data_IF_827093364685
#
_entry.id   IF_827093364685
#
_cell.length_a   1.000
_cell.length_b   1.000
_cell.length_c   1.000
_cell.angle_alpha   90.00
_cell.angle_beta   90.00
_cell.angle_gamma   90.00
#
_symmetry.space_group_name_H-M   'P 1'
#
loop_
_entity.id
_entity.type
_entity.pdbx_description
1 polymer ?
2 non-polymer ?
3 non-polymer ?
4 water ?
#
# COMPACT_ATOMS: atom_id res chain seq x y z
N UNK A 1 43.29 -12.66 -13.77
CA UNK A 1 43.11 -12.01 -15.11
C UNK A 1 41.89 -11.10 -15.14
N UNK A 2 40.76 -11.56 -14.62
CA UNK A 2 39.55 -10.73 -14.63
C UNK A 2 39.54 -9.75 -13.46
N UNK A 3 39.24 -8.48 -13.73
CA UNK A 3 39.19 -7.47 -12.69
C UNK A 3 37.76 -7.34 -12.16
N UNK A 4 37.54 -7.67 -10.88
CA UNK A 4 36.19 -7.49 -10.32
C UNK A 4 35.89 -6.02 -10.10
N UNK A 5 36.91 -5.22 -9.79
CA UNK A 5 36.72 -3.78 -9.66
C UNK A 5 36.15 -3.21 -10.96
N UNK A 6 36.72 -3.59 -12.10
CA UNK A 6 36.22 -3.12 -13.39
C UNK A 6 34.80 -3.56 -13.67
N UNK A 7 34.45 -4.80 -13.32
CA UNK A 7 33.11 -5.32 -13.55
C UNK A 7 32.14 -4.52 -12.68
N UNK A 8 32.49 -4.37 -11.41
CA UNK A 8 31.62 -3.64 -10.47
C UNK A 8 31.35 -2.20 -10.92
N UNK A 9 32.38 -1.50 -11.39
CA UNK A 9 32.19 -0.11 -11.84
C UNK A 9 31.30 -0.03 -13.05
N UNK A 10 31.45 -0.97 -13.98
CA UNK A 10 30.66 -1.05 -15.19
C UNK A 10 29.24 -1.51 -14.93
N UNK A 11 29.03 -2.24 -13.82
CA UNK A 11 27.73 -2.86 -13.61
C UNK A 11 26.73 -1.94 -12.91
N UNK A 12 27.20 -0.94 -12.20
CA UNK A 12 26.30 -0.16 -11.35
C UNK A 12 25.74 1.09 -12.02
N UNK A 13 24.63 1.60 -11.49
CA UNK A 13 24.06 2.84 -12.02
C UNK A 13 24.68 4.06 -11.33
N UNK A 14 24.33 5.26 -11.80
CA UNK A 14 24.96 6.45 -11.25
C UNK A 14 24.09 7.32 -10.36
N UNK A 15 22.88 7.64 -10.80
CA UNK A 15 21.99 8.52 -10.06
C UNK A 15 20.96 7.89 -9.15
N UNK A 16 20.14 8.71 -8.52
CA UNK A 16 19.09 8.28 -7.61
C UNK A 16 17.96 7.53 -8.30
N UNK A 17 17.52 6.47 -7.60
CA UNK A 17 16.34 5.72 -8.11
C UNK A 17 15.18 6.69 -8.25
N UNK A 18 14.55 6.62 -9.43
CA UNK A 18 13.47 7.55 -9.75
C UNK A 18 12.19 6.83 -10.14
N UNK A 19 11.07 7.35 -9.64
CA UNK A 19 9.77 6.79 -10.06
C UNK A 19 9.43 7.41 -11.42
N UNK A 20 9.24 6.61 -12.46
CA UNK A 20 9.01 7.07 -13.81
C UNK A 20 7.62 6.87 -14.37
N UNK A 21 6.77 6.19 -13.61
CA UNK A 21 5.39 5.93 -14.01
C UNK A 21 4.64 5.33 -12.84
N UNK A 22 3.38 5.67 -12.68
CA UNK A 22 2.50 5.12 -11.66
C UNK A 22 1.16 4.77 -12.32
N UNK A 23 0.61 3.61 -12.03
CA UNK A 23 -0.68 3.21 -12.56
C UNK A 23 -1.45 2.47 -11.46
N UNK A 24 -2.78 2.66 -11.36
CA UNK A 24 -3.54 1.97 -10.33
C UNK A 24 -4.75 1.24 -10.95
N UNK A 25 -5.34 0.35 -10.15
CA UNK A 25 -6.53 -0.37 -10.56
C UNK A 25 -7.28 -0.92 -9.35
N UNK A 26 -8.59 -1.10 -9.49
CA UNK A 26 -9.41 -1.61 -8.40
C UNK A 26 -10.50 -2.52 -8.96
N UNK A 27 -11.00 -3.43 -8.15
CA UNK A 27 -12.13 -4.26 -8.57
C UNK A 27 -13.32 -3.37 -8.96
N UNK A 28 -14.15 -3.86 -9.87
CA UNK A 28 -15.28 -3.03 -10.34
C UNK A 28 -16.39 -2.77 -9.35
N UNK A 29 -16.58 -3.58 -8.34
CA UNK A 29 -17.65 -3.45 -7.36
C UNK A 29 -17.38 -2.35 -6.34
N UNK A 30 -18.11 -1.24 -6.52
CA UNK A 30 -17.96 -0.10 -5.63
C UNK A 30 -18.97 -0.15 -4.49
N UNK A 31 -18.45 -0.23 -3.28
CA UNK A 31 -19.26 -0.39 -2.08
C UNK A 31 -19.35 0.89 -1.26
N UNK A 32 -20.54 1.49 -1.24
CA UNK A 32 -20.69 2.72 -0.47
C UNK A 32 -20.56 2.50 1.02
N UNK A 33 -19.92 3.43 1.74
CA UNK A 33 -19.78 3.25 3.18
C UNK A 33 -21.05 3.59 3.94
N UNK A 34 -21.83 4.53 3.40
CA UNK A 34 -23.06 4.96 4.05
C UNK A 34 -24.00 3.80 4.33
N UNK A 35 -24.09 2.87 3.40
CA UNK A 35 -24.98 1.73 3.54
C UNK A 35 -24.27 0.47 4.01
N UNK A 36 -22.97 0.52 4.29
CA UNK A 36 -22.26 -0.72 4.58
C UNK A 36 -22.70 -1.46 5.83
N UNK A 37 -22.94 -0.80 6.95
CA UNK A 37 -23.39 -1.48 8.15
C UNK A 37 -24.60 -2.35 7.85
N UNK A 38 -25.62 -1.85 7.13
CA UNK A 38 -26.78 -2.70 6.85
C UNK A 38 -26.41 -3.87 5.97
N UNK A 39 -25.61 -3.62 4.92
CA UNK A 39 -25.20 -4.68 4.02
C UNK A 39 -24.41 -5.76 4.77
N UNK A 40 -23.40 -5.32 5.50
CA UNK A 40 -22.51 -6.28 6.18
C UNK A 40 -23.19 -7.09 7.25
N UNK A 41 -24.10 -6.49 8.02
CA UNK A 41 -24.81 -7.25 9.05
C UNK A 41 -25.84 -8.18 8.40
N UNK A 42 -26.34 -7.86 7.21
CA UNK A 42 -27.33 -8.73 6.59
C UNK A 42 -26.68 -9.87 5.82
N UNK A 43 -25.50 -9.63 5.23
CA UNK A 43 -24.81 -10.69 4.49
C UNK A 43 -24.14 -11.71 5.41
N UNK A 44 -23.83 -11.31 6.64
CA UNK A 44 -23.21 -12.20 7.61
C UNK A 44 -24.24 -12.78 8.59
N UNK A 45 -25.53 -12.61 8.29
CA UNK A 45 -26.59 -13.09 9.16
C UNK A 45 -26.42 -12.64 10.60
N UNK A 46 -26.15 -11.35 10.82
CA UNK A 46 -25.93 -10.85 12.17
C UNK A 46 -26.87 -9.73 12.56
N UNK A 47 -28.05 -9.68 11.95
CA UNK A 47 -29.01 -8.62 12.25
C UNK A 47 -29.55 -8.60 13.67
N UNK A 48 -29.53 -9.73 14.35
CA UNK A 48 -29.94 -9.85 15.73
C UNK A 48 -28.92 -9.25 16.70
N UNK A 49 -27.68 -9.07 16.26
CA UNK A 49 -26.64 -8.48 17.10
C UNK A 49 -26.74 -6.97 17.05
N UNK A 50 -27.76 -6.43 17.71
CA UNK A 50 -28.14 -5.04 17.65
C UNK A 50 -27.10 -4.09 18.20
N UNK A 51 -26.60 -4.35 19.41
CA UNK A 51 -25.61 -3.46 20.01
C UNK A 51 -24.30 -3.48 19.21
N UNK A 52 -23.96 -4.63 18.66
CA UNK A 52 -22.73 -4.73 17.84
C UNK A 52 -22.90 -3.96 16.53
N UNK A 53 -24.06 -4.08 15.90
CA UNK A 53 -24.34 -3.31 14.70
C UNK A 53 -24.26 -1.82 14.95
N UNK A 54 -24.77 -1.31 16.09
CA UNK A 54 -24.61 0.11 16.41
C UNK A 54 -23.15 0.50 16.55
N UNK A 55 -22.30 -0.33 17.15
CA UNK A 55 -20.88 -0.05 17.26
C UNK A 55 -20.22 0.01 15.88
N UNK A 56 -20.64 -0.86 14.99
CA UNK A 56 -20.08 -0.89 13.63
C UNK A 56 -20.51 0.33 12.85
N UNK A 57 -21.77 0.77 13.04
CA UNK A 57 -22.25 2.00 12.44
C UNK A 57 -21.38 3.18 12.87
N UNK A 58 -21.02 3.27 14.14
CA UNK A 58 -20.13 4.31 14.64
C UNK A 58 -18.73 4.19 14.04
N UNK A 59 -18.23 2.96 13.90
CA UNK A 59 -16.93 2.78 13.24
C UNK A 59 -16.97 3.28 11.79
N UNK A 60 -18.02 2.90 11.06
CA UNK A 60 -18.14 3.33 9.68
C UNK A 60 -18.32 4.85 9.61
N UNK A 61 -19.12 5.41 10.50
CA UNK A 61 -19.31 6.87 10.46
C UNK A 61 -18.04 7.64 10.79
N UNK A 62 -17.16 7.09 11.63
CA UNK A 62 -15.93 7.79 11.95
C UNK A 62 -14.79 7.44 10.99
N UNK A 63 -14.99 6.48 10.09
CA UNK A 63 -13.92 6.00 9.24
C UNK A 63 -13.28 7.02 8.32
N UNK A 64 -14.07 8.01 7.88
CA UNK A 64 -13.71 8.99 6.89
C UNK A 64 -13.52 8.35 5.51
N UNK A 65 -14.14 7.20 5.29
CA UNK A 65 -14.14 6.50 4.00
C UNK A 65 -15.52 6.67 3.38
N UNK A 66 -15.59 7.17 2.15
CA UNK A 66 -16.87 7.25 1.45
C UNK A 66 -17.23 5.96 0.69
N UNK A 67 -16.23 5.32 0.11
CA UNK A 67 -16.49 4.10 -0.65
C UNK A 67 -15.22 3.27 -0.74
N UNK A 68 -15.39 1.97 -1.01
CA UNK A 68 -14.27 1.08 -1.22
C UNK A 68 -14.58 0.16 -2.40
N UNK A 69 -13.56 -0.37 -3.06
CA UNK A 69 -13.80 -1.30 -4.19
C UNK A 69 -13.51 -2.71 -3.70
N UNK A 70 -14.44 -3.64 -3.93
CA UNK A 70 -14.29 -4.98 -3.41
C UNK A 70 -14.44 -6.05 -4.47
N UNK A 71 -13.49 -7.00 -4.46
CA UNK A 71 -13.64 -8.18 -5.31
C UNK A 71 -14.89 -8.94 -4.83
N UNK A 72 -15.00 -9.09 -3.51
CA UNK A 72 -16.15 -9.80 -2.94
C UNK A 72 -17.45 -9.05 -3.26
N UNK A 73 -18.41 -9.82 -3.71
CA UNK A 73 -19.74 -9.35 -4.05
C UNK A 73 -20.77 -10.09 -3.21
N UNK A 74 -22.03 -9.63 -3.30
CA UNK A 74 -23.10 -10.34 -2.61
C UNK A 74 -23.21 -11.77 -3.15
N UNK A 75 -23.13 -11.95 -4.46
CA UNK A 75 -23.21 -13.27 -5.06
C UNK A 75 -22.10 -14.18 -4.55
N UNK A 76 -20.85 -13.67 -4.55
CA UNK A 76 -19.74 -14.51 -4.05
C UNK A 76 -19.93 -14.86 -2.58
N UNK A 77 -20.32 -13.88 -1.77
CA UNK A 77 -20.52 -14.12 -0.34
C UNK A 77 -21.63 -15.14 -0.11
N UNK A 78 -22.72 -15.10 -0.88
CA UNK A 78 -23.81 -16.06 -0.74
C UNK A 78 -23.38 -17.47 -1.14
N UNK A 79 -22.38 -17.61 -1.99
CA UNK A 79 -21.80 -18.92 -2.28
C UNK A 79 -20.79 -19.38 -1.26
N UNK A 80 -20.38 -18.54 -0.33
CA UNK A 80 -19.38 -18.86 0.67
C UNK A 80 -19.75 -18.49 2.07
N UNK A 81 -20.70 -19.20 2.70
CA UNK A 81 -21.13 -18.93 4.05
C UNK A 81 -20.00 -19.02 5.07
N UNK A 82 -19.02 -19.89 4.83
CA UNK A 82 -17.90 -20.06 5.74
C UNK A 82 -17.03 -18.80 5.78
N UNK A 83 -17.01 -18.01 4.71
CA UNK A 83 -16.29 -16.73 4.70
C UNK A 83 -17.08 -15.68 5.46
N UNK A 84 -18.42 -15.83 5.48
CA UNK A 84 -19.29 -14.90 6.18
C UNK A 84 -19.37 -15.08 7.68
N UNK A 85 -18.89 -16.21 8.20
CA UNK A 85 -18.89 -16.44 9.63
C UNK A 85 -17.70 -15.71 10.24
N UNK A 86 -17.67 -15.47 11.56
CA UNK A 86 -16.47 -14.87 12.12
C UNK A 86 -15.31 -15.86 11.96
N UNK A 87 -15.52 -17.15 12.28
CA UNK A 87 -14.38 -18.06 12.32
C UNK A 87 -14.71 -19.44 11.80
N UNK A 88 -14.68 -19.63 10.50
CA UNK A 88 -14.98 -20.94 9.94
C UNK A 88 -13.88 -21.33 8.96
N UNK A 89 -13.62 -22.63 8.81
CA UNK A 89 -12.66 -23.12 7.84
C UNK A 89 -12.99 -22.60 6.44
N UNK A 90 -12.07 -21.83 5.85
CA UNK A 90 -12.39 -21.12 4.61
C UNK A 90 -11.17 -20.68 3.85
N UNK A 91 -9.96 -21.05 4.31
CA UNK A 91 -8.75 -20.64 3.60
C UNK A 91 -8.68 -21.14 2.17
N UNK A 92 -9.13 -22.36 1.90
CA UNK A 92 -9.04 -22.88 0.53
C UNK A 92 -9.89 -22.01 -0.39
N UNK A 93 -11.12 -21.73 0.03
CA UNK A 93 -11.97 -20.88 -0.81
C UNK A 93 -11.35 -19.49 -0.98
N UNK A 94 -10.83 -18.91 0.10
CA UNK A 94 -10.23 -17.57 0.00
C UNK A 94 -9.01 -17.56 -0.89
N UNK A 95 -8.14 -18.57 -0.78
CA UNK A 95 -6.94 -18.68 -1.59
C UNK A 95 -7.30 -18.82 -3.07
N UNK A 96 -8.33 -19.62 -3.37
CA UNK A 96 -8.78 -19.80 -4.74
C UNK A 96 -9.18 -18.45 -5.33
N UNK A 97 -9.75 -17.55 -4.52
CA UNK A 97 -10.10 -16.22 -5.04
C UNK A 97 -8.84 -15.39 -5.28
N UNK A 98 -8.03 -15.29 -4.23
CA UNK A 98 -6.94 -14.30 -4.29
C UNK A 98 -5.71 -14.73 -5.06
N UNK A 99 -5.48 -16.03 -5.25
CA UNK A 99 -4.36 -16.46 -6.07
C UNK A 99 -4.58 -15.99 -7.51
N UNK A 100 -5.83 -15.85 -7.93
CA UNK A 100 -6.17 -15.36 -9.25
C UNK A 100 -6.37 -13.85 -9.23
N UNK A 101 -7.10 -13.34 -8.25
CA UNK A 101 -7.39 -11.90 -8.28
C UNK A 101 -6.16 -11.03 -8.05
N UNK A 102 -5.20 -11.44 -7.22
CA UNK A 102 -4.03 -10.58 -6.97
C UNK A 102 -3.28 -10.29 -8.24
N UNK A 103 -2.88 -11.28 -9.02
CA UNK A 103 -2.19 -11.02 -10.27
C UNK A 103 -3.12 -10.40 -11.30
N UNK A 104 -4.41 -10.71 -11.31
CA UNK A 104 -5.30 -10.10 -12.32
C UNK A 104 -5.34 -8.58 -12.15
N UNK A 105 -5.57 -8.17 -10.90
CA UNK A 105 -5.65 -6.76 -10.56
C UNK A 105 -4.30 -6.06 -10.70
N UNK A 106 -3.22 -6.76 -10.32
CA UNK A 106 -1.88 -6.22 -10.47
C UNK A 106 -1.59 -6.00 -11.96
N UNK A 107 -2.08 -6.91 -12.82
CA UNK A 107 -1.83 -6.78 -14.25
C UNK A 107 -2.46 -5.49 -14.78
N UNK A 108 -3.68 -5.22 -14.34
CA UNK A 108 -4.35 -3.98 -14.81
C UNK A 108 -3.53 -2.77 -14.42
N UNK A 109 -3.09 -2.70 -13.16
CA UNK A 109 -2.29 -1.54 -12.76
C UNK A 109 -0.99 -1.48 -13.55
N UNK A 110 -0.31 -2.64 -13.71
CA UNK A 110 0.98 -2.64 -14.39
C UNK A 110 0.89 -2.17 -15.84
N UNK A 111 -0.13 -2.62 -16.56
CA UNK A 111 -0.30 -2.23 -17.97
C UNK A 111 -0.41 -0.71 -18.06
N UNK A 112 -1.16 -0.11 -17.12
CA UNK A 112 -1.27 1.33 -17.09
C UNK A 112 0.06 2.00 -16.79
N UNK A 113 0.87 1.48 -15.86
CA UNK A 113 2.17 2.10 -15.59
C UNK A 113 3.10 1.95 -16.79
N UNK A 114 3.10 0.78 -17.43
CA UNK A 114 3.96 0.54 -18.59
C UNK A 114 3.56 1.47 -19.75
N UNK A 115 2.28 1.68 -19.97
CA UNK A 115 1.84 2.61 -21.02
C UNK A 115 2.34 4.02 -20.72
N UNK A 116 2.20 4.45 -19.47
CA UNK A 116 2.71 5.79 -19.13
C UNK A 116 4.20 5.92 -19.40
N UNK A 117 4.96 4.92 -18.92
CA UNK A 117 6.41 4.89 -19.08
C UNK A 117 6.78 5.01 -20.55
N UNK A 118 6.09 4.23 -21.38
CA UNK A 118 6.25 4.40 -22.82
C UNK A 118 7.34 3.57 -23.45
N UNK A 119 8.09 2.81 -22.66
CA UNK A 119 9.21 2.03 -23.18
C UNK A 119 8.84 0.55 -23.27
N UNK A 120 9.56 -0.20 -24.08
CA UNK A 120 9.30 -1.63 -24.27
C UNK A 120 9.28 -2.37 -22.94
N UNK A 121 8.32 -3.28 -22.78
CA UNK A 121 8.29 -4.09 -21.56
C UNK A 121 9.46 -5.04 -21.48
N UNK A 122 10.16 -5.30 -22.59
CA UNK A 122 11.37 -6.09 -22.64
C UNK A 122 12.53 -5.42 -21.92
N UNK A 123 12.46 -4.13 -21.63
CA UNK A 123 13.46 -3.41 -20.87
C UNK A 123 13.22 -3.53 -19.35
N UNK A 124 12.13 -4.17 -18.96
CA UNK A 124 11.93 -4.37 -17.51
C UNK A 124 12.89 -5.47 -17.05
N UNK A 125 13.79 -5.15 -16.13
CA UNK A 125 14.82 -6.10 -15.71
C UNK A 125 14.50 -6.78 -14.37
N UNK A 126 13.71 -6.12 -13.54
CA UNK A 126 13.42 -6.55 -12.18
C UNK A 126 11.92 -6.37 -11.91
N UNK A 127 11.36 -7.31 -11.18
CA UNK A 127 9.93 -7.20 -10.84
C UNK A 127 9.77 -7.46 -9.35
N UNK A 128 9.11 -6.52 -8.68
CA UNK A 128 8.78 -6.70 -7.26
C UNK A 128 7.27 -6.81 -7.17
N UNK A 129 6.77 -7.91 -6.62
CA UNK A 129 5.32 -8.04 -6.39
C UNK A 129 5.10 -8.12 -4.88
N UNK A 130 4.09 -7.41 -4.40
CA UNK A 130 3.82 -7.39 -2.96
C UNK A 130 2.34 -7.59 -2.71
N UNK A 131 2.05 -8.51 -1.78
CA UNK A 131 0.66 -8.69 -1.36
C UNK A 131 0.59 -9.29 0.04
N UNK A 132 -0.49 -8.99 0.74
CA UNK A 132 -0.81 -9.61 2.02
C UNK A 132 -1.99 -10.54 1.83
N UNK A 133 -2.46 -10.76 0.60
CA UNK A 133 -3.60 -11.61 0.35
C UNK A 133 -3.23 -12.87 -0.42
N UNK A 134 -3.09 -13.97 0.34
CA UNK A 134 -2.79 -15.29 -0.19
C UNK A 134 -1.33 -15.48 -0.55
N UNK A 135 -0.95 -16.77 -0.69
CA UNK A 135 0.39 -17.15 -1.11
C UNK A 135 0.25 -18.35 -2.04
N UNK A 136 1.24 -18.56 -2.90
CA UNK A 136 1.19 -19.72 -3.80
C UNK A 136 2.58 -19.96 -4.38
N UNK A 137 2.84 -21.16 -4.92
CA UNK A 137 4.09 -21.45 -5.61
C UNK A 137 3.87 -22.04 -6.98
N UNK A 138 4.46 -21.53 -8.02
CA UNK A 138 5.12 -20.27 -8.20
C UNK A 138 4.19 -19.13 -7.72
N UNK A 139 4.80 -18.00 -7.37
CA UNK A 139 3.98 -16.92 -6.76
C UNK A 139 3.36 -16.00 -7.80
N UNK A 140 2.74 -14.94 -7.29
CA UNK A 140 2.07 -13.91 -8.08
C UNK A 140 3.07 -13.18 -8.96
N UNK A 141 4.37 -13.21 -8.66
CA UNK A 141 5.43 -12.69 -9.49
C UNK A 141 5.57 -13.50 -10.77
N UNK A 142 5.54 -14.82 -10.66
CA UNK A 142 5.56 -15.67 -11.84
C UNK A 142 4.28 -15.43 -12.63
N UNK A 143 3.11 -15.40 -11.95
CA UNK A 143 1.87 -15.16 -12.72
C UNK A 143 1.89 -13.86 -13.48
N UNK A 144 2.38 -12.78 -12.86
CA UNK A 144 2.42 -11.49 -13.56
C UNK A 144 3.44 -11.49 -14.68
N UNK A 145 4.55 -12.22 -14.53
CA UNK A 145 5.52 -12.35 -15.63
C UNK A 145 4.83 -12.96 -16.84
N UNK A 146 4.05 -14.01 -16.57
CA UNK A 146 3.33 -14.69 -17.63
C UNK A 146 2.25 -13.79 -18.20
N UNK A 147 1.40 -13.23 -17.37
CA UNK A 147 0.29 -12.39 -17.83
C UNK A 147 0.75 -11.19 -18.65
N UNK A 148 1.81 -10.51 -18.24
CA UNK A 148 2.29 -9.33 -18.96
C UNK A 148 3.22 -9.65 -20.11
N UNK A 149 3.70 -10.88 -20.20
CA UNK A 149 4.72 -11.24 -21.18
C UNK A 149 6.05 -10.55 -20.94
N UNK A 150 6.50 -10.49 -19.68
CA UNK A 150 7.82 -9.96 -19.39
C UNK A 150 8.86 -10.98 -19.83
N UNK A 151 10.12 -10.57 -19.92
CA UNK A 151 11.13 -11.57 -20.32
C UNK A 151 11.20 -12.62 -19.21
N UNK A 152 11.47 -13.88 -19.55
CA UNK A 152 11.54 -14.95 -18.56
C UNK A 152 12.67 -14.76 -17.57
N UNK A 153 13.65 -13.96 -17.90
CA UNK A 153 14.81 -13.66 -17.10
C UNK A 153 14.67 -12.38 -16.29
N UNK A 154 13.43 -11.88 -16.17
CA UNK A 154 13.23 -10.74 -15.26
C UNK A 154 13.62 -11.23 -13.88
N UNK A 155 14.30 -10.41 -13.09
CA UNK A 155 14.70 -10.78 -11.73
C UNK A 155 13.58 -10.44 -10.74
N UNK A 156 13.03 -11.46 -10.11
CA UNK A 156 11.82 -11.30 -9.33
C UNK A 156 12.06 -11.34 -7.82
N UNK A 157 11.20 -10.53 -7.17
CA UNK A 157 11.24 -10.35 -5.71
C UNK A 157 9.80 -10.52 -5.26
N UNK A 158 9.44 -11.64 -4.67
CA UNK A 158 8.05 -11.91 -4.30
C UNK A 158 7.87 -11.63 -2.82
N UNK A 159 7.20 -10.52 -2.52
CA UNK A 159 7.00 -10.08 -1.15
C UNK A 159 5.61 -10.50 -0.66
N UNK A 160 5.56 -11.60 0.09
CA UNK A 160 4.28 -12.12 0.59
C UNK A 160 4.06 -11.89 2.07
N UNK A 161 2.77 -11.77 2.44
CA UNK A 161 2.31 -11.64 3.81
C UNK A 161 3.00 -10.53 4.58
N UNK A 162 3.25 -9.43 3.90
CA UNK A 162 4.03 -8.32 4.37
C UNK A 162 3.30 -7.41 5.33
N UNK A 163 2.05 -7.07 4.97
CA UNK A 163 1.30 -6.17 5.83
C UNK A 163 1.35 -4.75 5.27
N UNK A 164 0.67 -3.87 6.00
CA UNK A 164 0.40 -2.55 5.47
C UNK A 164 1.56 -1.61 5.36
N UNK A 165 2.71 -1.84 5.97
CA UNK A 165 3.83 -0.94 5.81
C UNK A 165 4.59 -1.18 4.51
N UNK A 166 4.25 -2.23 3.76
CA UNK A 166 5.04 -2.68 2.63
C UNK A 166 4.97 -1.85 1.38
N UNK A 167 4.15 -0.78 1.32
CA UNK A 167 4.32 0.16 0.18
C UNK A 167 5.67 0.86 0.41
N UNK A 168 6.04 1.11 1.68
CA UNK A 168 7.37 1.68 1.94
C UNK A 168 8.45 0.62 1.67
N UNK A 169 8.21 -0.61 2.07
CA UNK A 169 9.21 -1.68 1.82
C UNK A 169 9.53 -1.88 0.34
N UNK A 170 8.51 -1.87 -0.54
CA UNK A 170 8.82 -2.06 -1.96
C UNK A 170 9.62 -0.90 -2.54
N UNK A 171 9.41 0.32 -2.05
CA UNK A 171 10.20 1.47 -2.46
C UNK A 171 11.64 1.32 -1.98
N UNK A 172 11.82 0.95 -0.72
CA UNK A 172 13.14 0.72 -0.12
C UNK A 172 13.92 -0.32 -0.93
N UNK A 173 13.24 -1.37 -1.34
CA UNK A 173 13.85 -2.43 -2.14
C UNK A 173 14.16 -1.95 -3.54
N UNK A 174 13.20 -1.35 -4.24
CA UNK A 174 13.42 -0.88 -5.60
C UNK A 174 14.54 0.12 -5.70
N UNK A 175 14.72 0.96 -4.64
CA UNK A 175 15.83 1.92 -4.68
C UNK A 175 17.19 1.24 -4.85
N UNK A 176 17.43 0.16 -4.10
CA UNK A 176 18.73 -0.53 -4.20
C UNK A 176 18.87 -1.30 -5.50
N UNK A 177 17.78 -1.89 -6.00
CA UNK A 177 17.84 -2.64 -7.24
C UNK A 177 18.16 -1.68 -8.40
N UNK A 178 17.49 -0.55 -8.44
CA UNK A 178 17.71 0.41 -9.53
C UNK A 178 19.07 1.08 -9.46
N UNK A 179 19.53 1.45 -8.28
CA UNK A 179 20.76 2.20 -8.10
C UNK A 179 22.02 1.38 -8.26
N UNK A 180 21.91 0.07 -7.99
CA UNK A 180 23.14 -0.73 -8.05
C UNK A 180 23.31 -1.43 -9.39
N UNK A 181 22.36 -1.25 -10.31
CA UNK A 181 22.41 -1.96 -11.59
C UNK A 181 22.14 -1.05 -12.76
N UNK A 182 23.22 -0.80 -13.52
CA UNK A 182 23.13 0.06 -14.69
C UNK A 182 22.08 -0.43 -15.67
N UNK A 183 21.16 0.47 -16.02
CA UNK A 183 20.11 0.14 -16.96
C UNK A 183 18.86 -0.48 -16.35
N UNK A 184 18.94 -0.87 -15.07
CA UNK A 184 17.83 -1.59 -14.48
C UNK A 184 16.58 -0.73 -14.49
N UNK A 185 15.46 -1.36 -14.81
CA UNK A 185 14.12 -0.78 -14.77
C UNK A 185 13.25 -1.78 -14.01
N UNK A 186 12.78 -1.32 -12.85
CA UNK A 186 12.04 -2.17 -11.93
C UNK A 186 10.53 -1.91 -12.03
N UNK A 187 9.78 -2.96 -12.29
CA UNK A 187 8.33 -2.91 -12.20
C UNK A 187 7.95 -3.32 -10.77
N UNK A 188 7.22 -2.42 -10.11
CA UNK A 188 6.80 -2.63 -8.72
C UNK A 188 5.29 -2.78 -8.67
N UNK A 189 4.76 -3.87 -8.12
CA UNK A 189 3.32 -4.05 -8.08
C UNK A 189 2.89 -4.39 -6.64
N UNK A 190 2.03 -3.58 -6.05
CA UNK A 190 1.38 -3.93 -4.78
C UNK A 190 -0.08 -4.21 -5.12
N UNK A 191 -0.58 -5.37 -4.71
CA UNK A 191 -1.93 -5.77 -5.09
C UNK A 191 -2.58 -6.43 -3.90
N UNK A 192 -3.61 -5.80 -3.38
CA UNK A 192 -4.20 -6.21 -2.08
C UNK A 192 -5.70 -6.45 -2.18
N UNK A 193 -6.13 -7.64 -1.72
CA UNK A 193 -7.52 -8.08 -1.93
C UNK A 193 -8.13 -8.58 -0.63
N UNK A 194 -9.20 -7.99 -0.11
CA UNK A 194 -9.74 -8.29 1.20
C UNK A 194 -10.48 -9.60 1.34
N UNK A 195 -10.52 -10.45 0.32
CA UNK A 195 -11.15 -11.77 0.41
C UNK A 195 -10.49 -12.66 1.44
N UNK A 196 -9.21 -12.42 1.76
CA UNK A 196 -8.53 -13.21 2.76
C UNK A 196 -8.88 -12.78 4.18
N UNK A 197 -9.26 -11.52 4.38
CA UNK A 197 -9.56 -11.01 5.70
C UNK A 197 -11.05 -10.79 5.99
N UNK A 198 -11.91 -10.79 4.99
CA UNK A 198 -13.32 -10.55 5.29
C UNK A 198 -13.89 -11.64 6.19
N UNK A 199 -14.65 -11.24 7.20
CA UNK A 199 -15.28 -12.28 8.04
C UNK A 199 -16.43 -11.61 8.79
N UNK A 200 -17.31 -12.44 9.35
CA UNK A 200 -18.44 -11.94 10.11
C UNK A 200 -18.03 -11.31 11.45
N UNK A 201 -18.99 -10.60 12.06
CA UNK A 201 -18.76 -9.86 13.28
C UNK A 201 -18.87 -10.69 14.54
N UNK A 202 -18.07 -10.34 15.55
CA UNK A 202 -18.19 -11.00 16.85
C UNK A 202 -17.97 -9.97 17.93
N UNK A 203 -18.87 -9.94 18.94
CA UNK A 203 -18.78 -8.91 19.96
C UNK A 203 -17.62 -9.08 20.92
N UNK A 204 -16.85 -10.16 20.90
CA UNK A 204 -15.68 -10.27 21.76
C UNK A 204 -14.41 -10.06 20.95
N UNK A 205 -14.58 -9.70 19.67
CA UNK A 205 -13.48 -9.45 18.75
C UNK A 205 -13.68 -8.14 17.99
N UNK A 206 -13.78 -7.04 18.73
CA UNK A 206 -13.98 -5.72 18.15
C UNK A 206 -12.81 -5.20 17.33
N UNK A 207 -11.60 -5.67 17.62
CA UNK A 207 -10.42 -5.33 16.82
C UNK A 207 -10.56 -5.91 15.42
N UNK A 208 -11.14 -7.11 15.29
CA UNK A 208 -11.38 -7.65 13.95
C UNK A 208 -12.44 -6.85 13.21
N UNK A 209 -13.45 -6.40 13.96
CA UNK A 209 -14.55 -5.62 13.39
C UNK A 209 -14.09 -4.29 12.83
N UNK A 210 -13.16 -3.61 13.48
CA UNK A 210 -12.60 -2.34 12.98
C UNK A 210 -12.10 -2.51 11.55
N UNK A 211 -11.36 -3.59 11.28
CA UNK A 211 -10.85 -3.88 9.93
C UNK A 211 -11.94 -3.96 8.87
N UNK A 212 -13.12 -4.49 9.22
CA UNK A 212 -14.22 -4.61 8.28
C UNK A 212 -14.77 -3.24 7.90
N UNK A 213 -14.58 -2.23 8.74
CA UNK A 213 -15.00 -0.88 8.35
C UNK A 213 -14.00 -0.20 7.44
N UNK A 214 -12.72 -0.63 7.50
CA UNK A 214 -11.67 0.11 6.81
C UNK A 214 -11.04 -0.52 5.58
N UNK A 215 -10.89 -1.85 5.55
CA UNK A 215 -10.10 -2.45 4.47
C UNK A 215 -10.83 -2.50 3.12
N UNK A 216 -10.08 -2.13 2.09
CA UNK A 216 -10.61 -2.15 0.72
C UNK A 216 -9.55 -2.70 -0.23
N UNK A 217 -9.93 -2.88 -1.49
CA UNK A 217 -9.06 -3.51 -2.45
C UNK A 217 -8.45 -2.55 -3.47
N UNK A 218 -7.24 -2.96 -3.92
CA UNK A 218 -6.68 -2.15 -5.01
C UNK A 218 -5.26 -2.64 -5.34
N UNK A 219 -4.81 -2.20 -6.52
CA UNK A 219 -3.41 -2.46 -6.84
C UNK A 219 -2.78 -1.20 -7.43
N UNK A 220 -1.48 -1.04 -7.23
CA UNK A 220 -0.74 0.09 -7.78
C UNK A 220 0.59 -0.44 -8.30
N UNK A 221 1.00 0.14 -9.45
CA UNK A 221 2.26 -0.33 -10.06
C UNK A 221 3.15 0.86 -10.36
N UNK A 222 4.45 0.70 -10.25
CA UNK A 222 5.40 1.76 -10.51
C UNK A 222 6.43 1.23 -11.54
N UNK A 223 7.07 2.14 -12.26
CA UNK A 223 8.34 1.82 -12.93
C UNK A 223 9.40 2.65 -12.18
N UNK A 224 10.46 2.00 -11.69
CA UNK A 224 11.52 2.67 -10.97
C UNK A 224 12.84 2.44 -11.70
N UNK A 225 13.62 3.52 -11.87
CA UNK A 225 14.94 3.35 -12.45
C UNK A 225 15.87 4.51 -12.13
N UNK A 226 17.17 4.24 -12.21
CA UNK A 226 18.16 5.31 -12.12
C UNK A 226 18.56 5.75 -13.53
N UNK A 227 19.15 6.93 -13.64
CA UNK A 227 19.64 7.47 -14.90
C UNK A 227 18.59 7.51 -15.99
N UNK A 228 17.50 8.24 -15.77
CA UNK A 228 16.42 8.31 -16.75
C UNK A 228 16.97 8.95 -18.02
N UNK A 229 16.45 8.51 -19.15
CA UNK A 229 16.88 9.07 -20.43
C UNK A 229 16.13 10.38 -20.65
N UNK A 230 16.84 11.51 -20.63
CA UNK A 230 16.23 12.82 -20.65
C UNK A 230 15.24 12.97 -21.79
N UNK A 231 14.02 13.37 -21.48
CA UNK A 231 12.93 13.55 -22.42
C UNK A 231 12.27 12.31 -23.00
N UNK A 232 12.89 11.15 -22.95
CA UNK A 232 12.28 9.90 -23.39
C UNK A 232 11.54 9.39 -22.15
N UNK A 233 12.27 9.38 -21.03
CA UNK A 233 11.61 9.02 -19.75
C UNK A 233 11.26 10.27 -18.97
N UNK A 234 10.31 10.15 -18.05
CA UNK A 234 9.83 11.32 -17.31
C UNK A 234 9.76 11.09 -15.81
N UNK A 235 10.78 11.54 -15.10
CA UNK A 235 10.83 11.46 -13.65
C UNK A 235 9.60 12.09 -13.00
N UNK A 236 9.11 11.45 -11.94
CA UNK A 236 8.00 11.92 -11.16
C UNK A 236 8.47 12.26 -9.74
N UNK A 237 9.22 11.33 -9.11
CA UNK A 237 9.78 11.56 -7.78
C UNK A 237 11.13 10.84 -7.71
N UNK A 238 12.06 11.36 -6.92
CA UNK A 238 13.33 10.66 -6.72
C UNK A 238 13.38 10.15 -5.28
N UNK A 239 13.95 8.96 -5.07
CA UNK A 239 14.13 8.45 -3.71
C UNK A 239 15.54 8.85 -3.29
N UNK A 240 15.71 9.27 -2.04
CA UNK A 240 17.03 9.72 -1.58
C UNK A 240 17.54 8.93 -0.39
N UNK A 241 16.66 8.49 0.49
CA UNK A 241 17.08 7.83 1.73
C UNK A 241 15.91 7.05 2.29
N UNK A 242 16.19 5.90 2.92
CA UNK A 242 15.11 5.08 3.46
C UNK A 242 15.50 4.56 4.83
N UNK A 243 14.49 4.22 5.62
CA UNK A 243 14.68 3.56 6.92
C UNK A 243 13.52 2.62 7.19
N UNK A 244 13.73 1.70 8.12
CA UNK A 244 12.65 0.88 8.66
C UNK A 244 12.94 0.74 10.16
N UNK A 245 11.90 0.84 10.99
CA UNK A 245 12.14 0.63 12.42
C UNK A 245 10.93 0.04 13.11
N UNK A 246 11.15 -0.50 14.30
CA UNK A 246 10.12 -1.12 15.14
C UNK A 246 9.95 -0.20 16.35
N UNK A 247 8.74 0.32 16.52
CA UNK A 247 8.49 1.26 17.61
C UNK A 247 8.59 0.55 18.94
N UNK A 248 9.18 1.24 19.93
CA UNK A 248 9.27 0.69 21.27
C UNK A 248 7.88 0.55 21.86
N UNK A 249 7.69 -0.40 22.78
CA UNK A 249 6.45 -0.56 23.51
C UNK A 249 5.26 -0.82 22.58
N UNK A 250 5.49 -1.59 21.50
CA UNK A 250 4.41 -1.83 20.55
C UNK A 250 4.19 -3.31 20.29
N UNK A 251 4.74 -4.15 21.16
CA UNK A 251 4.56 -5.59 20.95
C UNK A 251 3.10 -5.98 20.89
N UNK A 252 2.75 -6.67 19.79
CA UNK A 252 1.40 -7.10 19.53
C UNK A 252 0.44 -5.99 19.11
N UNK A 253 0.93 -4.83 18.71
CA UNK A 253 0.00 -3.77 18.31
C UNK A 253 -0.85 -4.22 17.15
N UNK A 254 -0.23 -4.83 16.13
CA UNK A 254 -0.99 -5.33 14.98
C UNK A 254 -0.50 -6.72 14.64
N UNK A 255 -1.18 -7.78 15.05
CA UNK A 255 -0.75 -9.15 14.69
C UNK A 255 -1.73 -9.69 13.65
N UNK A 256 -1.23 -10.48 12.70
CA UNK A 256 -2.15 -11.05 11.71
C UNK A 256 -1.74 -12.49 11.48
N UNK A 257 -2.69 -13.44 11.64
CA UNK A 257 -2.27 -14.84 11.49
C UNK A 257 -3.04 -15.50 10.34
N UNK A 258 -2.33 -16.20 9.48
CA UNK A 258 -2.96 -16.87 8.35
C UNK A 258 -3.23 -18.32 8.74
N UNK A 259 -4.52 -18.61 8.90
CA UNK A 259 -5.00 -19.86 9.47
C UNK A 259 -5.98 -20.54 8.52
N UNK A 260 -6.56 -21.67 9.00
CA UNK A 260 -7.55 -22.38 8.21
C UNK A 260 -8.80 -21.53 7.98
N UNK A 261 -9.04 -20.53 8.83
CA UNK A 261 -10.18 -19.65 8.68
C UNK A 261 -9.81 -18.35 7.98
N UNK A 262 -8.64 -18.32 7.35
CA UNK A 262 -8.19 -17.10 6.64
C UNK A 262 -7.30 -16.24 7.51
N UNK A 263 -7.14 -14.98 7.06
CA UNK A 263 -6.25 -14.06 7.77
C UNK A 263 -7.03 -13.26 8.81
N UNK A 264 -6.68 -13.39 10.09
CA UNK A 264 -7.39 -12.65 11.14
C UNK A 264 -6.43 -11.67 11.79
N UNK A 265 -6.90 -10.43 12.00
CA UNK A 265 -6.08 -9.40 12.64
C UNK A 265 -6.48 -9.22 14.09
N UNK A 266 -5.47 -8.92 14.92
CA UNK A 266 -5.80 -8.71 16.35
C UNK A 266 -5.48 -7.24 16.50
N UNK A 267 -5.41 -6.66 17.68
CA UNK A 267 -5.05 -5.27 17.89
C UNK A 267 -4.86 -5.23 19.42
N UNK A 268 -3.64 -5.01 19.87
CA UNK A 268 -3.41 -5.07 21.30
C UNK A 268 -2.98 -3.78 21.96
N UNK A 269 -2.69 -2.70 21.23
CA UNK A 269 -2.27 -1.51 22.02
C UNK A 269 -3.03 -0.30 21.50
N UNK A 270 -2.40 0.84 21.33
CA UNK A 270 -3.03 2.02 20.72
C UNK A 270 -2.20 2.41 19.51
N UNK A 271 -2.61 1.97 18.32
CA UNK A 271 -1.82 2.24 17.12
C UNK A 271 -1.64 3.72 16.80
N UNK A 272 -2.68 4.54 16.78
CA UNK A 272 -2.54 5.97 16.58
C UNK A 272 -1.59 6.60 17.59
N UNK A 273 -1.70 6.18 18.86
CA UNK A 273 -0.80 6.66 19.92
C UNK A 273 0.65 6.30 19.68
N UNK A 274 0.89 5.03 19.29
CA UNK A 274 2.28 4.60 19.06
C UNK A 274 2.88 5.32 17.85
N UNK A 275 2.07 5.44 16.78
CA UNK A 275 2.62 6.08 15.58
C UNK A 275 2.92 7.53 15.91
N UNK A 276 1.94 8.23 16.51
CA UNK A 276 2.16 9.62 16.89
C UNK A 276 3.34 9.90 17.78
N UNK A 277 3.57 9.04 18.78
CA UNK A 277 4.68 9.17 19.71
C UNK A 277 6.05 8.90 19.09
N UNK A 278 6.09 8.17 17.96
CA UNK A 278 7.36 7.82 17.36
C UNK A 278 7.64 8.44 16.00
N UNK A 279 6.69 9.24 15.51
CA UNK A 279 6.89 9.81 14.17
C UNK A 279 7.96 10.91 14.21
N UNK A 280 8.07 11.62 15.34
CA UNK A 280 9.06 12.72 15.35
C UNK A 280 10.48 12.21 15.22
N UNK A 281 10.80 11.16 15.98
CA UNK A 281 12.10 10.49 15.90
C UNK A 281 12.40 10.06 14.47
N UNK A 282 11.40 9.52 13.79
CA UNK A 282 11.59 9.09 12.39
C UNK A 282 11.91 10.28 11.49
N UNK A 283 11.19 11.39 11.70
CA UNK A 283 11.45 12.59 10.91
C UNK A 283 12.82 13.20 11.20
N UNK A 284 13.25 13.25 12.47
CA UNK A 284 14.57 13.83 12.71
C UNK A 284 15.67 12.95 12.12
N UNK A 285 15.52 11.62 12.17
CA UNK A 285 16.52 10.79 11.53
C UNK A 285 16.59 11.07 10.02
N UNK A 286 15.43 11.20 9.39
CA UNK A 286 15.44 11.43 7.94
C UNK A 286 15.88 12.84 7.55
N UNK A 287 15.38 13.85 8.28
CA UNK A 287 15.56 15.22 7.81
C UNK A 287 16.60 16.08 8.51
N UNK A 288 17.08 15.65 9.68
CA UNK A 288 18.18 16.40 10.29
C UNK A 288 19.39 16.49 9.40
N UNK A 289 19.82 15.41 8.74
CA UNK A 289 20.94 15.44 7.81
C UNK A 289 20.75 16.37 6.63
N UNK A 290 19.52 16.66 6.24
CA UNK A 290 19.21 17.56 5.13
C UNK A 290 19.02 18.98 5.59
N UNK A 291 19.16 19.21 6.90
CA UNK A 291 18.99 20.54 7.49
C UNK A 291 17.55 20.98 7.59
N UNK A 292 16.58 20.05 7.50
CA UNK A 292 15.20 20.58 7.55
C UNK A 292 14.51 20.11 8.81
N UNK A 293 13.81 21.05 9.47
CA UNK A 293 13.12 20.75 10.71
C UNK A 293 11.71 21.29 10.72
N UNK A 294 11.32 22.04 9.70
CA UNK A 294 9.95 22.50 9.57
C UNK A 294 9.18 21.44 8.80
N UNK A 295 8.37 20.65 9.51
CA UNK A 295 7.67 19.55 8.80
C UNK A 295 6.48 19.99 8.00
N UNK A 296 6.12 21.28 7.95
CA UNK A 296 5.13 21.77 7.02
C UNK A 296 5.78 22.17 5.69
N UNK A 297 7.11 22.20 5.65
CA UNK A 297 7.85 22.64 4.48
C UNK A 297 8.16 21.51 3.50
N UNK A 298 7.73 20.31 3.85
CA UNK A 298 7.92 19.12 3.02
C UNK A 298 6.55 18.57 2.62
N UNK A 299 6.50 17.76 1.56
CA UNK A 299 5.21 17.17 1.15
C UNK A 299 5.06 15.81 1.84
N UNK A 300 3.82 15.42 2.11
CA UNK A 300 3.53 14.28 2.97
C UNK A 300 2.76 13.17 2.28
N UNK A 301 3.18 11.91 2.54
CA UNK A 301 2.41 10.74 2.15
C UNK A 301 2.41 9.81 3.38
N UNK A 302 1.27 9.49 3.96
CA UNK A 302 1.23 8.63 5.15
C UNK A 302 0.25 7.50 4.95
N UNK A 303 0.61 6.27 5.33
CA UNK A 303 -0.35 5.19 5.20
C UNK A 303 -1.57 5.46 6.08
N UNK A 304 -2.76 5.55 5.50
CA UNK A 304 -3.97 5.89 6.24
C UNK A 304 -4.57 4.64 6.85
N UNK A 305 -3.86 4.07 7.84
CA UNK A 305 -4.34 2.84 8.47
C UNK A 305 -5.76 2.99 9.02
N UNK A 306 -5.98 4.18 9.60
CA UNK A 306 -7.32 4.67 9.95
C UNK A 306 -7.16 6.18 10.08
N UNK A 307 -8.29 6.90 10.15
CA UNK A 307 -8.25 8.34 10.29
C UNK A 307 -7.62 8.81 11.59
N UNK A 308 -7.74 8.07 12.68
CA UNK A 308 -7.14 8.50 13.95
C UNK A 308 -5.62 8.58 13.88
N UNK A 309 -4.97 7.69 13.11
CA UNK A 309 -3.53 7.78 12.93
C UNK A 309 -3.17 9.17 12.36
N UNK A 310 -3.91 9.51 11.28
CA UNK A 310 -3.65 10.78 10.62
C UNK A 310 -3.95 11.97 11.54
N UNK A 311 -5.06 11.90 12.25
CA UNK A 311 -5.40 13.04 13.10
C UNK A 311 -4.36 13.25 14.20
N UNK A 312 -3.96 12.14 14.81
CA UNK A 312 -3.01 12.27 15.93
C UNK A 312 -1.64 12.71 15.43
N UNK A 313 -1.25 12.30 14.23
CA UNK A 313 0.03 12.76 13.69
C UNK A 313 -0.07 14.26 13.42
N UNK A 314 -1.15 14.68 12.77
CA UNK A 314 -1.35 16.11 12.46
C UNK A 314 -1.28 16.93 13.74
N UNK A 315 -2.02 16.52 14.76
CA UNK A 315 -2.02 17.24 16.04
C UNK A 315 -0.67 17.28 16.73
N UNK A 316 -0.02 16.13 16.78
CA UNK A 316 1.28 16.01 17.42
C UNK A 316 2.28 17.01 16.82
N UNK A 317 2.35 17.04 15.49
CA UNK A 317 3.34 17.87 14.81
C UNK A 317 2.90 19.29 14.49
N UNK A 318 1.61 19.55 14.65
CA UNK A 318 1.03 20.82 14.20
C UNK A 318 1.18 20.95 12.69
N UNK A 319 0.90 19.85 11.98
CA UNK A 319 0.84 19.92 10.54
C UNK A 319 -0.38 20.81 10.20
N UNK A 320 -0.22 21.64 9.18
CA UNK A 320 -1.41 22.32 8.65
C UNK A 320 -2.36 21.27 8.14
N UNK A 321 -3.66 21.50 8.19
CA UNK A 321 -4.65 20.52 7.76
C UNK A 321 -4.46 20.04 6.34
N UNK A 322 -3.95 20.89 5.46
CA UNK A 322 -3.75 20.57 4.06
C UNK A 322 -2.65 19.58 3.81
N UNK A 323 -1.70 19.39 4.73
CA UNK A 323 -0.60 18.46 4.45
C UNK A 323 -1.10 17.05 4.10
N UNK A 324 -2.11 16.60 4.82
CA UNK A 324 -2.65 15.25 4.60
C UNK A 324 -3.78 15.22 3.59
N UNK A 325 -3.99 16.24 2.77
CA UNK A 325 -5.06 16.21 1.78
C UNK A 325 -4.99 15.02 0.83
N UNK A 326 -3.84 14.78 0.20
CA UNK A 326 -3.77 13.66 -0.77
C UNK A 326 -4.00 12.31 -0.08
N UNK A 327 -3.45 12.16 1.12
CA UNK A 327 -3.64 10.94 1.91
C UNK A 327 -5.11 10.70 2.20
N UNK A 328 -5.77 11.76 2.70
CA UNK A 328 -7.18 11.63 3.08
C UNK A 328 -8.12 11.46 1.90
N UNK A 329 -7.74 11.97 0.72
CA UNK A 329 -8.55 11.78 -0.47
C UNK A 329 -8.53 10.31 -0.88
N UNK A 330 -7.36 9.67 -0.76
CA UNK A 330 -7.28 8.24 -1.09
C UNK A 330 -8.06 7.42 -0.07
N UNK A 331 -7.93 7.76 1.22
CA UNK A 331 -8.69 7.03 2.24
C UNK A 331 -10.19 7.16 1.95
N UNK A 332 -10.60 8.37 1.56
CA UNK A 332 -12.02 8.63 1.33
C UNK A 332 -12.59 7.85 0.16
N UNK A 333 -11.83 7.79 -0.94
CA UNK A 333 -12.31 7.18 -2.16
C UNK A 333 -12.03 5.70 -2.29
N UNK A 334 -11.10 5.14 -1.49
CA UNK A 334 -10.70 3.76 -1.64
C UNK A 334 -10.56 3.01 -0.32
N UNK A 335 -10.56 3.68 0.82
CA UNK A 335 -10.36 2.95 2.08
C UNK A 335 -8.87 2.55 2.20
N UNK A 336 -8.64 1.71 3.20
CA UNK A 336 -7.29 1.23 3.53
C UNK A 336 -7.02 -0.01 2.68
N UNK A 337 -6.20 0.18 1.65
CA UNK A 337 -5.81 -0.89 0.73
C UNK A 337 -4.44 -1.48 1.07
N UNK A 338 -4.12 -1.51 2.36
CA UNK A 338 -2.86 -2.12 2.82
C UNK A 338 -1.68 -1.54 2.06
N UNK A 339 -0.73 -2.36 1.58
CA UNK A 339 0.50 -1.87 0.99
C UNK A 339 0.30 -0.92 -0.19
N UNK A 340 -0.79 -1.03 -0.95
CA UNK A 340 -0.96 -0.19 -2.11
C UNK A 340 -1.27 1.26 -1.79
N UNK A 341 -1.83 1.54 -0.61
CA UNK A 341 -2.34 2.90 -0.33
C UNK A 341 -1.36 4.02 -0.63
N UNK A 342 -0.17 3.87 -0.08
CA UNK A 342 0.87 4.93 -0.20
C UNK A 342 1.20 5.17 -1.66
N UNK A 343 1.09 4.18 -2.55
CA UNK A 343 1.36 4.36 -3.97
C UNK A 343 0.22 5.07 -4.68
N UNK A 344 -1.02 4.81 -4.26
CA UNK A 344 -2.16 5.57 -4.75
C UNK A 344 -2.01 7.04 -4.32
N UNK A 345 -1.54 7.26 -3.10
CA UNK A 345 -1.35 8.64 -2.62
C UNK A 345 -0.29 9.39 -3.41
N UNK A 346 0.81 8.72 -3.79
CA UNK A 346 1.78 9.36 -4.68
C UNK A 346 1.15 9.75 -6.01
N UNK A 347 0.32 8.87 -6.57
CA UNK A 347 -0.33 9.16 -7.84
C UNK A 347 -1.30 10.34 -7.69
N UNK A 348 -2.11 10.37 -6.63
CA UNK A 348 -3.04 11.47 -6.38
C UNK A 348 -2.28 12.78 -6.23
N UNK A 349 -1.18 12.73 -5.47
CA UNK A 349 -0.40 13.94 -5.25
C UNK A 349 0.17 14.53 -6.53
N UNK A 350 0.82 13.67 -7.33
CA UNK A 350 1.44 14.21 -8.55
C UNK A 350 0.37 14.60 -9.58
N UNK A 351 -0.74 13.86 -9.60
CA UNK A 351 -1.81 14.25 -10.54
C UNK A 351 -2.41 15.59 -10.14
N UNK A 352 -2.70 15.81 -8.87
CA UNK A 352 -3.30 17.07 -8.43
C UNK A 352 -2.30 18.23 -8.52
N UNK A 353 -1.02 17.95 -8.27
CA UNK A 353 -0.02 19.02 -8.40
C UNK A 353 0.09 19.45 -9.86
N UNK A 354 0.07 18.51 -10.78
CA UNK A 354 0.18 18.79 -12.20
C UNK A 354 -1.08 19.46 -12.73
N UNK A 355 -2.21 18.87 -12.39
CA UNK A 355 -3.52 19.40 -12.76
C UNK A 355 -3.67 20.85 -12.35
N UNK A 356 -3.31 21.19 -11.11
CA UNK A 356 -3.44 22.55 -10.62
C UNK A 356 -2.30 23.53 -10.87
N UNK A 357 -1.41 23.27 -11.80
CA UNK A 357 -0.33 24.14 -12.18
C UNK A 357 0.70 24.46 -11.11
N UNK A 358 0.94 23.56 -10.16
CA UNK A 358 1.99 23.79 -9.16
C UNK A 358 3.36 23.58 -9.80
N UNK A 359 4.40 24.04 -9.11
CA UNK A 359 5.74 23.98 -9.67
C UNK A 359 6.42 22.62 -9.61
N UNK A 360 6.01 21.78 -8.67
CA UNK A 360 6.64 20.45 -8.58
C UNK A 360 5.52 19.40 -8.46
N UNK A 361 5.94 18.13 -8.56
CA UNK A 361 5.01 17.02 -8.39
C UNK A 361 4.71 16.76 -6.93
N UNK A 362 5.46 17.35 -6.02
CA UNK A 362 5.26 17.32 -4.60
C UNK A 362 4.60 18.58 -4.05
N UNK A 363 3.45 18.93 -4.64
CA UNK A 363 2.67 20.09 -4.18
C UNK A 363 3.45 21.39 -4.19
N UNK A 364 4.39 21.55 -5.12
CA UNK A 364 5.17 22.78 -5.22
C UNK A 364 6.37 22.81 -4.28
N UNK A 365 6.56 21.76 -3.49
CA UNK A 365 7.65 21.73 -2.52
C UNK A 365 8.75 20.82 -3.04
N UNK A 366 9.95 20.97 -2.52
CA UNK A 366 11.08 20.20 -2.97
C UNK A 366 11.24 18.80 -2.37
N UNK A 367 11.23 18.76 -1.04
CA UNK A 367 11.45 17.51 -0.32
C UNK A 367 10.19 16.96 0.32
N UNK A 368 10.12 15.62 0.43
CA UNK A 368 8.89 15.02 0.93
C UNK A 368 9.22 13.74 1.74
N UNK A 369 8.16 13.25 2.34
CA UNK A 369 8.32 12.03 3.15
C UNK A 369 7.15 11.11 2.89
N UNK A 370 7.43 9.81 2.82
CA UNK A 370 6.40 8.80 2.69
C UNK A 370 6.59 7.81 3.86
N UNK A 371 5.50 7.53 4.54
CA UNK A 371 5.50 6.61 5.66
C UNK A 371 4.60 5.42 5.47
N UNK A 372 5.12 4.22 5.80
CA UNK A 372 4.25 3.04 5.84
C UNK A 372 4.17 2.60 7.29
N UNK A 373 3.00 2.11 7.73
CA UNK A 373 2.83 1.64 9.10
C UNK A 373 2.17 0.26 9.07
N UNK A 374 2.54 -0.62 9.98
CA UNK A 374 1.94 -1.96 9.94
C UNK A 374 2.50 -2.83 11.07
N UNK A 375 2.26 -4.13 10.97
CA UNK A 375 2.67 -5.06 12.00
C UNK A 375 4.12 -4.88 12.46
N UNK A 376 4.32 -4.92 13.79
CA UNK A 376 5.70 -4.93 14.31
C UNK A 376 5.61 -4.17 15.63
N UNK A 377 5.22 -2.96 15.96
CA UNK A 377 4.71 -2.01 15.00
C UNK A 377 5.87 -1.49 14.15
N UNK A 378 5.77 -1.61 12.83
CA UNK A 378 6.81 -1.16 11.92
C UNK A 378 6.48 0.20 11.30
N UNK A 379 7.50 1.05 11.23
CA UNK A 379 7.41 2.31 10.50
C UNK A 379 8.46 2.27 9.38
N UNK A 380 7.98 2.42 8.13
CA UNK A 380 8.88 2.56 6.99
C UNK A 380 8.96 4.05 6.62
N UNK A 381 10.17 4.58 6.39
CA UNK A 381 10.31 5.97 5.98
C UNK A 381 11.00 6.04 4.63
N UNK A 382 10.50 6.82 3.68
CA UNK A 382 11.16 7.03 2.41
C UNK A 382 11.26 8.54 2.21
N UNK A 383 12.43 9.08 2.06
CA UNK A 383 12.63 10.49 1.76
C UNK A 383 12.60 10.65 0.24
N UNK A 384 11.74 11.56 -0.22
CA UNK A 384 11.58 11.81 -1.65
C UNK A 384 11.94 13.25 -2.04
N UNK A 385 12.34 13.36 -3.31
CA UNK A 385 12.51 14.73 -3.84
C UNK A 385 11.52 14.80 -5.00
N UNK A 386 10.80 15.92 -5.12
CA UNK A 386 9.89 16.12 -6.22
C UNK A 386 10.65 16.48 -7.49
N UNK A 387 9.93 16.57 -8.61
CA UNK A 387 10.47 16.97 -9.89
C UNK A 387 9.72 18.23 -10.37
N UNK A 388 10.50 19.11 -11.00
CA UNK A 388 9.86 20.33 -11.55
C UNK A 388 8.83 19.97 -12.59
N UNK A 389 7.68 20.62 -12.48
CA UNK A 389 6.47 20.56 -13.26
C UNK A 389 5.54 19.42 -12.92
#
# INVERSE_FOLDING_TARGET
MVSVSEIRKAQRAEGPATILAIGTANPANCVEQSTYPDFYFKITNSEHKTELKEKFQRMCDKSMIKRRYMYLTEEILKENPNVCEYMAPSLDARQDMVVVEVPRLGKEAAVKAIKEWGQPKSKITHLIVCTTSGVDMPGADYQLTKLLGLRPYVKRYMMYQQGAFAGGTVLRLAKDLAENNKGARVLVVCSEVTAVTFRGPSDTHLDSLVGQALFGDGAAALIVGSDPVPEIEKPIFEMVWTAQTIAPDSEGAIDGHLREAGLTFHLLKDVPGIVSKNITKALVEAFEPLGISDYNSIFWIAHPGGPAILDQVEQKLALKPEKMNATREVLSEYGNMSSACVLFILDEMRKKSTQNGLKTTGEGLEWGVLFGFGPGLTIETVVLRSVAI
#
